data_IF_867947399604
#
_entry.id   IF_867947399604
#
_cell.length_a   1.000
_cell.length_b   1.000
_cell.length_c   1.000
_cell.angle_alpha   90.00
_cell.angle_beta   90.00
_cell.angle_gamma   90.00
#
_symmetry.space_group_name_H-M   'P 1'
#
loop_
_entity.id
_entity.type
_entity.pdbx_description
1 polymer ?
#
# COMPACT_ATOMS: atom_id res chain seq x y z
N UNK A 1 17.47 -10.76 -7.62
CA UNK A 1 15.61 -11.19 -7.26
C UNK A 1 15.62 -10.59 -6.14
N UNK A 2 14.59 -9.64 -5.68
CA UNK A 2 14.65 -8.70 -4.52
C UNK A 2 13.34 -9.37 -3.83
N UNK A 3 13.86 -10.65 -2.89
CA UNK A 3 13.34 -10.83 -1.43
C UNK A 3 12.84 -9.62 -0.53
N UNK A 4 11.50 -9.93 -1.05
CA UNK A 4 10.59 -9.40 0.01
C UNK A 4 9.79 -9.98 0.71
N UNK A 5 10.23 -11.04 2.21
CA UNK A 5 9.65 -11.84 2.93
C UNK A 5 8.29 -11.82 2.62
N UNK A 6 7.76 -12.96 2.52
CA UNK A 6 6.29 -13.18 2.21
C UNK A 6 5.59 -12.67 3.75
N UNK A 7 5.26 -11.42 3.77
CA UNK A 7 4.39 -10.58 5.02
C UNK A 7 4.65 -9.33 5.36
N UNK A 8 6.43 -8.53 4.93
CA UNK A 8 7.18 -7.13 4.86
C UNK A 8 6.15 -6.39 3.96
N UNK A 9 5.73 -6.73 3.25
CA UNK A 9 5.36 -6.03 1.64
C UNK A 9 4.13 -5.04 2.93
N UNK A 10 2.89 -6.50 3.40
CA UNK A 10 1.59 -6.09 4.04
C UNK A 10 1.73 -5.20 5.03
N UNK A 11 2.82 -5.66 6.00
CA UNK A 11 3.32 -4.30 7.29
C UNK A 11 3.59 -3.27 7.00
N UNK A 12 4.47 -3.13 5.82
CA UNK A 12 4.55 -1.91 5.22
C UNK A 12 3.39 -0.82 4.44
N UNK A 13 2.56 -1.75 3.63
CA UNK A 13 2.15 -0.82 3.23
C UNK A 13 0.20 -0.39 4.45
N UNK A 14 0.03 -1.39 5.09
CA UNK A 14 -0.51 -1.33 6.31
C UNK A 14 -0.40 -0.05 7.63
N UNK A 15 0.93 -0.04 7.76
CA UNK A 15 1.59 1.24 8.12
C UNK A 15 1.39 2.79 7.87
N UNK A 16 1.84 2.99 6.20
CA UNK A 16 1.69 3.78 5.78
C UNK A 16 0.14 3.85 5.47
N UNK A 17 -0.69 2.84 4.76
CA UNK A 17 -2.14 3.30 5.22
C UNK A 17 -2.23 4.04 6.59
N UNK A 18 -1.82 3.64 7.30
CA UNK A 18 -2.58 4.31 8.81
C UNK A 18 -1.86 5.72 8.73
N UNK A 19 -0.73 5.39 8.66
CA UNK A 19 0.30 6.75 8.77
C UNK A 19 -0.01 7.91 7.84
N UNK A 20 -0.85 7.54 6.84
CA UNK A 20 -0.80 8.63 5.64
C UNK A 20 -1.93 8.81 5.37
N UNK A 21 -2.91 8.16 5.44
CA UNK A 21 -4.59 8.04 5.36
C UNK A 21 -5.23 7.75 6.36
N UNK A 22 -4.64 7.47 7.18
CA UNK A 22 -5.52 7.31 8.82
C UNK A 22 -6.51 5.52 8.54
N UNK A 23 -5.95 4.54 7.34
CA UNK A 23 -6.40 3.34 7.63
C UNK A 23 -5.71 2.96 6.02
N UNK A 24 -6.45 1.63 5.80
CA UNK A 24 -6.67 0.95 4.03
C UNK A 24 -7.73 1.31 3.62
N UNK A 25 -9.17 1.84 4.40
CA UNK A 25 -10.31 2.41 4.05
C UNK A 25 -10.03 3.66 3.06
N UNK A 26 -9.55 5.03 3.84
CA UNK A 26 -9.16 5.81 3.08
C UNK A 26 -7.99 5.52 2.07
N UNK A 27 -7.24 5.02 2.25
CA UNK A 27 -6.23 4.57 1.10
C UNK A 27 -7.03 4.46 -0.39
N UNK A 28 -7.88 3.47 0.09
CA UNK A 28 -8.83 3.58 -1.42
C UNK A 28 -9.25 4.01 -2.08
N UNK A 29 -10.14 5.06 -0.96
CA UNK A 29 -10.45 6.14 -1.19
C UNK A 29 -10.18 7.02 -2.63
N UNK A 30 -8.83 7.25 -1.53
CA UNK A 30 -8.05 8.71 -1.94
C UNK A 30 -7.44 8.19 -3.18
N UNK A 31 -6.98 6.83 -3.39
CA UNK A 31 -6.59 6.48 -4.67
C UNK A 31 -7.93 5.98 -5.90
N UNK A 32 -9.27 5.48 -5.70
CA UNK A 32 -10.08 5.54 -6.15
C UNK A 32 -9.96 4.00 -6.43
N UNK A 33 -9.91 3.30 -5.83
CA UNK A 33 -10.24 1.89 -5.82
C UNK A 33 -11.38 0.96 -5.42
N UNK A 34 -12.07 0.51 -6.39
CA UNK A 34 -13.08 0.15 -5.82
C UNK A 34 -13.53 -0.91 -4.87
N UNK A 35 -12.35 -1.61 -4.24
CA UNK A 35 -12.64 -2.61 -3.53
C UNK A 35 -12.60 -2.42 -1.87
N UNK A 36 -13.36 -2.98 -1.68
CA UNK A 36 -14.19 -2.70 -0.30
C UNK A 36 -14.01 -3.87 1.07
N UNK A 37 -13.61 -3.80 2.06
CA UNK A 37 -13.62 -3.97 3.56
C UNK A 37 -12.45 -5.65 3.27
N UNK A 38 -12.84 -6.66 3.85
CA UNK A 38 -11.79 -8.10 3.38
C UNK A 38 -11.17 -8.26 2.24
N UNK A 39 -11.44 -7.55 1.19
CA UNK A 39 -11.33 -7.98 -0.34
C UNK A 39 -9.87 -7.00 -0.07
N UNK A 40 -9.78 -5.51 0.17
CA UNK A 40 -8.91 -4.69 0.34
C UNK A 40 -7.36 -5.21 0.61
N UNK A 41 -7.30 -5.97 1.83
CA UNK A 41 -6.12 -6.22 2.04
C UNK A 41 -5.43 -7.58 1.15
N UNK A 42 -6.16 -8.42 0.80
CA UNK A 42 -5.73 -9.36 -0.66
C UNK A 42 -5.55 -8.59 -1.81
N UNK A 43 -6.29 -7.06 -2.36
CA UNK A 43 -5.59 -6.75 -3.34
C UNK A 43 -4.93 -5.41 -2.94
N UNK A 44 -4.64 -5.40 -2.37
CA UNK A 44 -3.41 -3.82 -2.04
C UNK A 44 -2.65 -4.21 -2.75
N UNK A 45 -1.93 -5.17 -2.64
CA UNK A 45 -0.68 -5.15 -2.93
C UNK A 45 -0.51 -5.09 -4.41
N UNK A 46 -1.56 -5.76 -5.21
CA UNK A 46 -2.11 -6.00 -6.45
C UNK A 46 -2.42 -4.31 -7.08
N UNK A 47 -2.87 -3.53 -6.28
CA UNK A 47 -3.07 -2.21 -6.83
C UNK A 47 -2.17 -1.45 -6.57
N UNK A 48 -1.74 -1.52 -5.01
CA UNK A 48 -0.11 -0.84 -5.45
C UNK A 48 1.00 -1.32 -6.39
N UNK A 49 0.95 -2.37 -6.84
CA UNK A 49 1.83 -2.80 -7.78
C UNK A 49 1.58 -2.27 -9.34
N UNK A 50 0.45 -2.80 -9.77
CA UNK A 50 -0.68 -1.57 -11.08
C UNK A 50 -0.36 0.05 -10.89
N UNK A 51 -0.12 0.64 -9.60
CA UNK A 51 -0.16 2.61 -9.58
C UNK A 51 1.30 2.68 -10.08
N UNK A 52 2.01 2.22 -9.16
CA UNK A 52 3.50 2.60 -8.75
C UNK A 52 4.52 1.23 -9.04
N UNK A 53 4.14 0.36 -10.00
CA UNK A 53 5.04 -0.43 -10.75
C UNK A 53 5.77 -1.67 -9.04
N UNK A 54 5.70 -1.40 -7.65
CA UNK A 54 6.34 -1.92 -6.99
C UNK A 54 5.90 -1.49 -5.86
N UNK A 55 6.05 -2.40 -4.87
CA UNK A 55 5.80 -1.70 -2.87
C UNK A 55 6.80 -1.24 -2.62
N UNK A 56 8.06 -1.81 -3.47
CA UNK A 56 8.91 -0.12 -3.24
C UNK A 56 8.75 1.02 -3.53
N UNK A 57 8.57 1.00 -4.43
CA UNK A 57 8.75 2.45 -5.55
C UNK A 57 7.08 2.97 -4.55
N UNK A 58 5.74 2.47 -3.70
CA UNK A 58 5.03 3.04 -2.95
C UNK A 58 5.79 3.44 -1.76
N UNK A 59 6.69 2.65 -1.37
CA UNK A 59 6.97 2.98 0.32
C UNK A 59 7.90 4.03 0.25
N UNK A 60 8.63 3.85 -0.87
CA UNK A 60 9.83 5.08 -1.15
C UNK A 60 9.14 6.47 -1.69
N UNK A 61 8.11 6.34 -2.79
CA UNK A 61 7.27 7.72 -2.85
C UNK A 61 6.41 7.99 -1.57
N UNK A 62 6.20 7.31 -0.33
CA UNK A 62 5.52 7.90 0.78
C UNK A 62 6.64 8.43 2.04
N UNK A 63 7.84 7.69 2.04
CA UNK A 63 8.50 7.59 3.08
C UNK A 63 9.39 9.27 2.57
N UNK A 64 9.70 9.42 1.35
CA UNK A 64 10.18 10.31 1.30
C UNK A 64 9.56 12.09 1.16
N UNK A 65 8.61 12.29 1.05
CA UNK A 65 7.88 13.26 1.61
C UNK A 65 7.39 13.46 3.37
N UNK A 66 8.26 12.82 3.88
CA UNK A 66 9.01 13.39 5.35
C UNK A 66 10.73 13.43 5.80
N UNK A 67 10.96 13.73 4.82
CA UNK A 67 12.62 14.70 4.73
C UNK A 67 12.48 15.84 3.98
#
# INVERSE_FOLDING_TARGET
MNKFEPGGDAKAISRIASERYGGFAAMFEQHGWEERGSDMMRKVQTRVKEQYGSIVAFVDHHDKADQ
#
